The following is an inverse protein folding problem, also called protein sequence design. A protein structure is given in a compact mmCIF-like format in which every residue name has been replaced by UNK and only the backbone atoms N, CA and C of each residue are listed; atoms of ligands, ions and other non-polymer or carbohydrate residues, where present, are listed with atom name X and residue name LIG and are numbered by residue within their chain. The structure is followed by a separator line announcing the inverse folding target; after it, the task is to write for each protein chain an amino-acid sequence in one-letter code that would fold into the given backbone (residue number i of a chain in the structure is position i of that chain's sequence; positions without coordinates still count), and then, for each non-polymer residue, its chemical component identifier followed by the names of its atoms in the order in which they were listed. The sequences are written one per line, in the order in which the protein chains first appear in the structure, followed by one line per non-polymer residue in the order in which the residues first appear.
data_IF_579854894818
#
_entry.id   IF_579854894818
#
_cell.length_a   1.000
_cell.length_b   1.000
_cell.length_c   1.000
_cell.angle_alpha   90.00
_cell.angle_beta   90.00
_cell.angle_gamma   90.00
#
_symmetry.space_group_name_H-M   'P 1'
#
loop_
_entity.id
_entity.type
_entity.pdbx_description
1 polymer ?
#
# COMPACT_ATOMS: atom_id res chain seq x y z
N UNK A 1 -63.01 11.83 41.32
CA UNK A 1 -62.01 10.87 42.05
C UNK A 1 -62.26 9.67 41.29
N UNK A 2 -60.67 9.87 40.68
CA UNK A 2 -60.44 8.23 39.86
C UNK A 2 -61.02 7.99 38.34
N UNK A 3 -60.23 8.57 37.39
CA UNK A 3 -60.12 7.62 35.90
C UNK A 3 -58.75 6.97 35.30
N UNK A 4 -58.81 6.22 35.29
CA UNK A 4 -57.68 4.90 34.90
C UNK A 4 -57.86 5.39 33.11
N UNK A 5 -56.46 5.42 32.48
CA UNK A 5 -56.18 4.78 30.91
C UNK A 5 -54.71 5.41 30.83
N UNK A 6 -53.86 4.48 29.72
CA UNK A 6 -52.53 4.45 29.59
C UNK A 6 -51.85 5.96 28.76
N UNK A 7 -51.17 5.92 28.71
CA UNK A 7 -50.23 6.25 27.40
C UNK A 7 -48.61 5.92 27.54
N UNK A 8 -47.95 4.65 26.82
CA UNK A 8 -46.33 4.72 26.31
C UNK A 8 -45.77 6.57 25.91
N UNK A 9 -44.45 6.08 26.92
CA UNK A 9 -43.89 7.54 26.75
C UNK A 9 -41.92 6.96 27.18
N UNK A 10 -41.16 7.59 26.29
CA UNK A 10 -39.90 7.60 26.99
C UNK A 10 -38.97 6.12 27.06
N UNK A 11 -38.53 5.93 25.56
CA UNK A 11 -37.30 5.58 25.45
C UNK A 11 -36.59 6.27 23.99
N UNK A 12 -37.08 7.67 23.49
CA UNK A 12 -36.92 8.20 22.20
C UNK A 12 -35.21 8.54 22.42
N UNK A 13 -34.17 8.30 23.41
CA UNK A 13 -32.98 9.18 23.14
C UNK A 13 -32.04 8.18 23.14
N UNK A 14 -32.07 6.36 22.96
CA UNK A 14 -31.47 5.37 23.12
C UNK A 14 -31.28 5.56 20.89
N UNK A 15 -31.95 5.71 20.63
CA UNK A 15 -31.95 5.63 19.17
C UNK A 15 -31.52 6.46 18.28
N UNK A 16 -31.19 7.82 18.93
CA UNK A 16 -30.38 9.25 18.25
C UNK A 16 -28.89 9.43 18.50
N UNK A 17 -28.56 8.28 19.43
CA UNK A 17 -26.85 8.44 19.61
C UNK A 17 -26.27 7.96 18.60
N UNK A 18 -26.92 6.06 18.68
CA UNK A 18 -26.48 5.14 17.78
C UNK A 18 -26.22 5.24 15.95
N UNK A 19 -27.42 6.16 15.65
CA UNK A 19 -27.15 6.64 14.41
C UNK A 19 -26.49 7.56 14.13
N UNK A 20 -25.62 8.10 14.73
CA UNK A 20 -24.88 9.63 14.26
C UNK A 20 -23.24 9.37 14.66
N UNK A 21 -23.43 7.87 15.10
CA UNK A 21 -21.97 7.82 14.59
C UNK A 21 -21.27 6.89 13.68
N UNK A 22 -22.11 6.59 13.10
CA UNK A 22 -22.42 5.45 11.66
C UNK A 22 -22.93 5.71 10.11
N UNK A 23 -23.07 6.88 10.17
CA UNK A 23 -23.48 8.05 8.94
C UNK A 23 -22.50 8.79 8.85
N UNK A 24 -21.35 8.47 8.32
CA UNK A 24 -20.53 9.41 8.01
C UNK A 24 -18.78 8.60 7.23
N UNK A 25 -19.45 7.62 6.48
CA UNK A 25 -17.88 7.80 5.38
C UNK A 25 -18.12 6.77 4.23
N UNK A 26 -19.76 6.34 3.91
CA UNK A 26 -20.03 5.51 2.77
C UNK A 26 -19.66 5.86 1.23
N UNK A 27 -18.88 6.91 1.06
CA UNK A 27 -19.09 7.49 0.25
C UNK A 27 -17.60 7.74 -0.66
N UNK A 28 -16.65 8.08 0.48
CA UNK A 28 -15.58 8.45 -0.28
C UNK A 28 -14.45 7.40 -0.46
N UNK A 29 -14.14 7.64 -1.85
CA UNK A 29 -13.72 6.83 -2.61
C UNK A 29 -11.98 7.01 -1.86
N UNK A 30 -11.42 5.79 -2.02
CA UNK A 30 -10.04 5.72 -1.07
C UNK A 30 -9.00 5.34 -2.28
N UNK A 31 -7.54 6.87 -1.86
CA UNK A 31 -6.13 7.29 -2.12
C UNK A 31 -5.52 6.16 -2.21
N UNK A 32 -5.16 4.57 -3.00
CA UNK A 32 -4.53 3.66 -2.70
C UNK A 32 -3.32 3.78 -3.61
N UNK A 33 -1.83 3.46 -3.02
CA UNK A 33 -0.76 3.39 -3.13
C UNK A 33 -0.25 2.09 -2.79
N UNK A 34 0.21 1.28 -4.01
CA UNK A 34 1.01 -0.16 -4.19
C UNK A 34 2.12 0.07 -4.30
N UNK A 35 3.08 -0.08 -3.31
CA UNK A 35 4.74 -0.21 -3.62
C UNK A 35 5.33 -1.31 -4.47
N UNK A 36 5.65 -1.08 -5.49
CA UNK A 36 6.38 -2.24 -6.11
C UNK A 36 7.58 -1.98 -6.62
N UNK A 37 8.58 -3.76 -6.82
CA UNK A 37 9.77 -4.15 -7.42
C UNK A 37 9.88 -4.97 -7.78
N UNK A 38 10.83 -5.45 -8.49
CA UNK A 38 10.75 -7.13 -9.55
C UNK A 38 10.23 -8.04 -9.15
N UNK A 39 9.84 -8.21 -7.82
CA UNK A 39 9.51 -9.23 -6.65
C UNK A 39 8.23 -10.02 -7.20
N UNK A 40 8.22 -11.33 -6.87
CA UNK A 40 6.42 -12.05 -7.08
C UNK A 40 5.40 -11.11 -5.93
N UNK A 41 5.98 -10.90 -4.67
CA UNK A 41 5.32 -10.42 -3.53
C UNK A 41 5.17 -8.98 -4.03
N UNK A 42 5.29 -8.20 -4.69
CA UNK A 42 4.83 -7.26 -4.57
C UNK A 42 3.81 -7.11 -6.07
N UNK A 43 4.03 -7.61 -6.83
CA UNK A 43 2.76 -8.25 -7.81
C UNK A 43 2.34 -8.74 -7.24
N UNK A 44 2.20 -9.73 -6.08
CA UNK A 44 0.95 -10.75 -5.55
C UNK A 44 -0.12 -9.38 -4.68
N UNK A 45 1.01 -8.39 -3.75
CA UNK A 45 0.36 -7.69 -3.59
C UNK A 45 -0.56 -6.48 -4.16
N UNK A 46 0.15 -6.22 -5.48
CA UNK A 46 -0.97 -5.56 -6.64
C UNK A 46 -2.28 -6.11 -6.60
N UNK A 47 -2.17 -7.96 -7.15
CA UNK A 47 -3.52 -8.21 -7.76
C UNK A 47 -4.06 -8.44 -6.08
N UNK A 48 -3.76 -8.09 -4.94
CA UNK A 48 -4.61 -8.40 -3.93
C UNK A 48 -5.35 -7.20 -3.91
N UNK A 49 -4.80 -5.91 -3.82
CA UNK A 49 -5.23 -4.88 -4.03
C UNK A 49 -6.06 -4.78 -5.22
N UNK A 50 -6.29 -4.75 -6.57
CA UNK A 50 -7.19 -4.57 -7.50
C UNK A 50 -8.19 -5.62 -7.44
N UNK A 51 -8.10 -6.66 -6.69
CA UNK A 51 -9.45 -7.77 -6.06
C UNK A 51 -10.10 -7.20 -5.24
N UNK A 52 -9.63 -6.85 -4.62
CA UNK A 52 -10.39 -6.34 -2.69
C UNK A 52 -10.50 -5.15 -2.91
N UNK A 53 -9.72 -4.01 -3.21
CA UNK A 53 -10.11 -2.76 -3.03
C UNK A 53 -10.85 -2.19 -3.98
N UNK A 54 -11.05 -2.84 -5.10
CA UNK A 54 -11.90 -2.11 -6.55
C UNK A 54 -12.58 -1.19 -6.44
N UNK A 55 -13.81 -1.76 -5.61
CA UNK A 55 -14.73 -0.88 -5.57
C UNK A 55 -14.86 0.12 -4.21
N UNK A 56 -13.75 0.21 -3.68
CA UNK A 56 -13.46 1.56 -2.63
C UNK A 56 -12.05 2.36 -3.63
N UNK A 57 -11.51 1.95 -4.33
CA UNK A 57 -11.02 2.88 -5.58
C UNK A 57 -11.61 3.35 -6.62
N UNK A 58 -12.50 2.38 -7.28
CA UNK A 58 -13.33 2.82 -8.53
C UNK A 58 -13.90 4.32 -8.47
N UNK A 59 -13.67 5.63 -8.72
CA UNK A 59 -14.44 6.39 -9.18
C UNK A 59 -15.49 6.26 -9.98
N UNK A 60 -16.91 6.54 -9.90
CA UNK A 60 -17.73 6.76 -10.87
C UNK A 60 -17.21 7.56 -11.59
N UNK A 61 -17.77 7.75 -13.20
CA UNK A 61 -17.08 8.59 -14.05
C UNK A 61 -17.91 10.23 -13.91
N UNK A 62 -18.75 10.24 -12.67
CA UNK A 62 -19.77 11.65 -13.05
C UNK A 62 -19.58 12.13 -11.88
N UNK A 63 -19.08 12.46 -11.15
CA UNK A 63 -18.54 13.37 -10.02
C UNK A 63 -17.15 14.63 -10.10
N UNK A 64 -17.46 15.37 -9.92
CA UNK A 64 -15.95 16.73 -10.02
C UNK A 64 -15.39 16.09 -8.43
N UNK A 65 -15.27 14.88 -7.35
CA UNK A 65 -14.85 14.47 -6.38
C UNK A 65 -13.77 14.14 -7.45
N UNK A 66 -12.60 14.65 -6.25
CA UNK A 66 -11.21 13.80 -6.44
C UNK A 66 -11.52 11.96 -5.97
N UNK A 67 -11.60 11.42 -6.93
CA UNK A 67 -12.31 10.62 -7.27
C UNK A 67 -10.81 8.89 -6.67
N UNK A 68 -11.05 7.79 -5.75
CA UNK A 68 -10.81 7.24 -5.67
C UNK A 68 -9.23 6.83 -6.60
N UNK A 69 -8.32 6.58 -6.54
CA UNK A 69 -7.08 6.27 -7.30
C UNK A 69 -6.05 5.21 -6.86
N UNK A 70 -5.45 4.36 -7.72
CA UNK A 70 -4.57 3.51 -7.46
C UNK A 70 -3.45 4.06 -8.20
N UNK A 71 -2.52 4.32 -7.08
CA UNK A 71 -1.18 4.84 -7.59
C UNK A 71 0.02 3.65 -7.44
N UNK A 72 0.66 3.53 -8.54
CA UNK A 72 2.08 2.60 -8.30
C UNK A 72 3.01 2.88 -8.56
N UNK A 73 3.63 2.84 -7.14
CA UNK A 73 4.85 3.36 -6.98
C UNK A 73 6.07 2.41 -7.06
N UNK A 74 7.30 2.68 -7.92
CA UNK A 74 8.37 2.16 -7.44
C UNK A 74 9.50 3.18 -7.22
N UNK A 75 10.35 2.86 -6.34
CA UNK A 75 12.06 3.47 -5.73
C UNK A 75 12.79 2.92 -6.78
N UNK A 76 13.56 3.73 -7.23
CA UNK A 76 14.47 3.20 -7.55
C UNK A 76 16.25 3.37 -6.33
N UNK A 77 16.54 2.72 -5.93
CA UNK A 77 17.63 2.57 -4.86
C UNK A 77 18.95 3.79 -5.24
N UNK A 78 19.12 4.56 -4.79
CA UNK A 78 20.63 5.38 -4.92
C UNK A 78 21.32 4.96 -3.86
N UNK A 79 22.19 3.67 -4.19
CA UNK A 79 23.33 3.31 -3.77
C UNK A 79 24.39 4.18 -3.72
N UNK A 80 24.68 4.92 -2.81
CA UNK A 80 26.09 6.02 -2.67
C UNK A 80 26.62 5.43 -2.72
N UNK A 81 27.20 3.85 -2.06
CA UNK A 81 28.25 3.31 -1.95
C UNK A 81 29.07 2.25 -2.77
N UNK A 82 30.14 2.69 -3.81
CA UNK A 82 31.00 2.34 -4.36
C UNK A 82 32.33 2.57 -3.22
N UNK A 83 32.62 1.41 -2.57
CA UNK A 83 33.66 1.76 -1.74
C UNK A 83 35.01 1.15 -2.90
N UNK A 84 35.62 1.84 -3.37
CA UNK A 84 36.68 1.46 -3.53
C UNK A 84 38.11 1.07 -2.54
N UNK A 85 38.34 0.11 -2.95
CA UNK A 85 39.54 -0.90 -2.31
C UNK A 85 40.38 0.34 -1.39
N UNK A 86 40.85 1.28 -2.03
CA UNK A 86 41.44 2.49 -1.71
C UNK A 86 41.08 3.07 -0.53
N UNK A 87 40.15 3.07 -0.55
CA UNK A 87 39.15 4.00 1.00
C UNK A 87 38.80 5.67 0.81
N UNK A 88 38.97 5.65 -0.31
CA UNK A 88 38.13 7.19 -1.11
C UNK A 88 37.01 7.39 -0.60
N UNK A 89 35.88 7.77 -0.09
CA UNK A 89 34.74 8.75 -0.46
C UNK A 89 34.64 9.86 -1.53
N UNK A 90 34.14 9.23 -3.18
CA UNK A 90 33.62 10.21 -4.34
C UNK A 90 32.18 10.62 -3.94
N UNK A 91 31.59 11.66 -3.56
CA UNK A 91 30.61 11.93 -3.69
C UNK A 91 30.33 12.01 -4.82
N UNK A 92 29.91 11.16 -6.09
CA UNK A 92 29.77 11.45 -7.76
C UNK A 92 28.28 11.26 -7.82
N UNK A 93 27.74 12.04 -7.82
CA UNK A 93 26.15 12.09 -7.85
C UNK A 93 25.89 11.80 -9.32
N UNK A 94 26.91 11.86 -10.33
CA UNK A 94 26.50 12.33 -11.58
C UNK A 94 27.00 10.75 -12.26
N UNK A 95 27.75 9.60 -12.16
CA UNK A 95 28.42 8.85 -12.72
C UNK A 95 28.13 7.05 -12.15
N UNK A 96 26.29 6.80 -13.01
CA UNK A 96 25.71 5.68 -13.03
C UNK A 96 26.05 4.99 -14.33
N UNK A 97 26.83 4.52 -14.75
CA UNK A 97 27.64 4.35 -16.59
C UNK A 97 26.27 3.41 -17.25
N UNK A 98 26.31 4.24 -18.41
CA UNK A 98 24.80 4.14 -19.07
C UNK A 98 24.04 2.69 -19.53
N UNK A 99 25.31 1.67 -19.53
CA UNK A 99 24.52 -0.13 -19.29
C UNK A 99 23.56 -0.18 -18.15
N UNK A 100 23.70 0.61 -17.28
CA UNK A 100 23.06 0.41 -15.63
C UNK A 100 21.82 1.41 -15.85
N UNK A 101 21.73 2.64 -16.17
CA UNK A 101 20.91 3.34 -16.78
C UNK A 101 20.29 2.83 -17.33
N UNK A 102 20.41 2.50 -18.32
CA UNK A 102 19.41 1.43 -20.00
C UNK A 102 18.81 0.42 -19.11
N UNK A 103 19.60 -0.91 -17.94
CA UNK A 103 19.25 -1.76 -17.62
C UNK A 103 17.92 -1.32 -16.71
N UNK A 104 18.44 0.07 -15.65
CA UNK A 104 17.36 0.45 -15.15
C UNK A 104 15.73 1.13 -15.94
N UNK A 105 15.82 1.68 -16.85
CA UNK A 105 14.99 2.09 -17.30
C UNK A 105 14.28 0.96 -18.34
N UNK A 106 14.88 0.34 -19.03
CA UNK A 106 14.09 -1.34 -19.33
C UNK A 106 13.55 -2.49 -17.93
N UNK A 107 14.33 -2.60 -16.98
CA UNK A 107 13.52 -2.87 -15.91
C UNK A 107 12.35 -1.86 -15.85
N UNK A 108 12.46 -1.15 -15.38
CA UNK A 108 11.08 -0.11 -15.03
C UNK A 108 9.53 0.00 -15.74
N UNK A 109 10.40 0.00 -17.14
CA UNK A 109 9.40 -0.12 -18.00
C UNK A 109 8.50 -1.39 -18.36
N UNK A 110 9.03 -2.52 -17.69
CA UNK A 110 8.83 -3.89 -17.77
C UNK A 110 7.87 -3.99 -16.61
N UNK A 111 8.46 -3.32 -15.18
CA UNK A 111 7.77 -3.59 -14.65
C UNK A 111 6.16 -2.74 -14.29
N UNK A 112 6.45 -1.65 -14.62
CA UNK A 112 5.13 -0.74 -14.84
C UNK A 112 3.96 -1.02 -15.89
N UNK A 113 4.20 -2.20 -17.33
CA UNK A 113 3.83 -2.22 -18.05
C UNK A 113 3.21 -3.87 -17.44
N UNK A 114 3.89 -4.61 -16.98
CA UNK A 114 3.01 -5.21 -15.89
C UNK A 114 2.17 -5.24 -14.87
N UNK A 115 2.10 -4.29 -14.25
CA UNK A 115 1.87 -3.74 -13.51
C UNK A 115 0.35 -3.28 -14.11
N UNK A 116 0.17 -2.16 -14.65
CA UNK A 116 -0.76 -1.71 -15.74
C UNK A 116 -1.50 -2.93 -16.26
N UNK A 117 -1.03 -3.75 -17.11
CA UNK A 117 -1.91 -5.45 -17.60
C UNK A 117 -2.69 -5.93 -16.20
N UNK A 118 -2.08 -5.88 -15.17
CA UNK A 118 -2.61 -6.40 -13.62
C UNK A 118 -4.01 -5.58 -13.83
N UNK A 119 -3.62 -4.42 -13.41
CA UNK A 119 -4.55 -3.06 -13.17
C UNK A 119 -5.64 -2.84 -14.02
N UNK A 120 -5.68 -3.17 -15.16
CA UNK A 120 -6.50 -3.15 -16.65
C UNK A 120 -7.47 -4.36 -16.47
N UNK A 121 -6.82 -5.55 -16.22
CA UNK A 121 -7.30 -6.50 -16.17
C UNK A 121 -8.40 -6.72 -15.43
N UNK A 122 -8.68 -5.45 -14.59
CA UNK A 122 -10.03 -5.55 -13.25
C UNK A 122 -10.47 -4.27 -13.29
N UNK A 123 -10.54 -2.98 -14.59
CA UNK A 123 -10.89 -2.13 -14.72
C UNK A 123 -10.65 -0.89 -13.72
N UNK A 124 -9.49 -1.07 -12.80
CA UNK A 124 -9.15 -0.29 -11.95
C UNK A 124 -8.05 0.68 -12.82
N UNK A 125 -8.91 2.53 -12.66
CA UNK A 125 -7.76 3.24 -12.73
C UNK A 125 -6.92 3.79 -11.92
N UNK A 126 -5.28 3.27 -12.57
CA UNK A 126 -3.98 3.64 -12.06
C UNK A 126 -3.52 4.59 -12.33
N UNK A 127 -2.54 4.99 -12.32
CA UNK A 127 -1.31 6.14 -12.42
C UNK A 127 0.08 5.45 -12.01
N UNK A 128 1.18 5.94 -12.44
CA UNK A 128 2.47 5.14 -12.01
C UNK A 128 3.45 6.25 -11.59
N UNK A 129 4.21 6.10 -10.67
CA UNK A 129 5.18 6.97 -9.70
C UNK A 129 6.34 6.28 -9.89
N UNK A 130 7.24 6.77 -10.34
CA UNK A 130 8.58 6.41 -9.98
C UNK A 130 9.51 7.50 -9.57
N UNK A 131 10.07 7.06 -8.55
CA UNK A 131 11.00 8.08 -7.62
C UNK A 131 12.50 7.35 -7.04
N UNK A 132 13.43 8.29 -6.79
CA UNK A 132 14.70 7.77 -6.81
C UNK A 132 15.33 8.47 -5.30
N UNK A 133 15.91 7.11 -4.57
CA UNK A 133 16.03 7.43 -3.24
C UNK A 133 16.27 6.21 -2.19
N UNK A 134 16.17 6.33 -1.00
CA UNK A 134 16.14 5.48 -0.68
C UNK A 134 14.67 4.79 -0.48
N UNK A 135 14.22 3.09 -0.39
CA UNK A 135 13.24 3.06 -0.89
C UNK A 135 11.89 3.34 0.62
N UNK A 136 12.66 3.47 1.40
CA UNK A 136 11.83 3.69 2.86
C UNK A 136 11.44 4.46 3.13
N UNK A 137 12.20 5.57 3.09
CA UNK A 137 11.89 7.17 2.74
C UNK A 137 11.01 7.71 2.10
N UNK A 138 10.97 7.16 1.07
CA UNK A 138 10.78 7.81 -0.68
C UNK A 138 9.01 7.20 -0.44
N UNK A 139 8.74 6.12 -0.36
CA UNK A 139 7.84 5.38 0.07
C UNK A 139 6.73 6.49 0.95
N UNK A 140 7.03 6.79 1.88
CA UNK A 140 6.61 6.87 3.06
C UNK A 140 6.52 8.71 3.10
N UNK A 141 7.40 9.03 1.93
CA UNK A 141 7.65 10.51 1.93
C UNK A 141 6.21 10.41 0.70
N UNK A 142 5.67 10.20 -0.38
CA UNK A 142 4.82 9.93 -1.40
C UNK A 142 3.89 10.10 -0.55
N UNK A 143 3.65 8.81 0.34
CA UNK A 143 2.19 8.50 0.60
C UNK A 143 2.09 9.50 1.68
N UNK A 144 2.68 10.99 1.85
CA UNK A 144 2.22 11.98 3.11
C UNK A 144 1.99 13.27 1.50
N UNK A 145 2.77 13.35 0.84
CA UNK A 145 2.82 14.46 0.00
C UNK A 145 1.54 13.89 -1.21
N UNK A 146 0.87 13.18 -1.15
CA UNK A 146 -0.08 12.56 -1.85
C UNK A 146 -1.69 12.59 -1.33
N UNK A 147 -1.20 12.31 0.27
CA UNK A 147 -2.56 12.40 0.84
C UNK A 147 -3.09 10.73 1.01
N UNK A 148 -1.90 9.97 0.71
CA UNK A 148 -3.08 8.17 0.17
C UNK A 148 -3.75 7.88 1.80
N UNK A 149 -4.38 7.43 1.44
CA UNK A 149 -5.50 6.92 2.49
C UNK A 149 -5.19 5.37 2.76
N UNK A 150 -4.61 4.53 2.08
CA UNK A 150 -4.19 2.79 2.26
C UNK A 150 -2.90 2.68 2.09
N UNK A 151 -1.52 2.71 2.12
CA UNK A 151 -0.19 2.25 1.90
C UNK A 151 -0.68 0.42 1.75
N UNK A 152 -0.36 0.23 0.36
CA UNK A 152 -0.35 -1.98 0.28
C UNK A 152 0.78 -2.01 -0.28
N UNK A 153 1.54 -2.67 0.45
CA UNK A 153 3.01 -3.20 0.72
C UNK A 153 3.24 -5.09 0.26
N UNK A 154 4.46 -5.70 -0.15
CA UNK A 154 4.20 -6.87 -0.62
C UNK A 154 5.09 -7.16 1.01
N UNK A 155 5.45 -8.78 1.27
CA UNK A 155 6.00 -9.43 2.43
C UNK A 155 7.31 -9.74 1.74
N UNK A 156 8.39 -8.62 2.03
CA UNK A 156 9.73 -9.71 1.15
C UNK A 156 10.34 -9.73 2.67
N UNK A 157 10.23 -11.02 3.16
CA UNK A 157 11.63 -11.84 4.29
C UNK A 157 12.71 -11.96 3.30
N UNK A 158 13.99 -11.90 3.74
CA UNK A 158 15.29 -12.31 3.42
C UNK A 158 15.44 -13.72 2.90
N UNK A 159 15.44 -14.11 1.66
CA UNK A 159 14.74 -15.51 0.76
C UNK A 159 15.23 -17.01 1.89
N UNK A 160 14.59 -17.91 1.42
CA UNK A 160 14.78 -18.84 2.66
C UNK A 160 14.63 -19.18 4.24
N UNK A 161 14.94 -18.22 4.96
CA UNK A 161 15.07 -18.18 5.96
C UNK A 161 13.82 -18.59 6.87
N UNK A 162 12.99 -19.32 7.45
CA UNK A 162 11.90 -19.76 8.07
C UNK A 162 11.27 -19.37 9.02
N UNK A 163 10.55 -17.90 9.48
CA UNK A 163 10.16 -17.65 9.90
C UNK A 163 9.56 -15.73 9.58
N UNK A 164 8.57 -15.98 9.93
CA UNK A 164 7.85 -14.54 9.79
C UNK A 164 8.83 -13.18 9.72
N UNK A 165 9.21 -12.81 9.58
CA UNK A 165 9.83 -11.58 9.71
C UNK A 165 9.39 -10.69 8.07
N UNK A 166 8.75 -9.21 8.58
CA UNK A 166 8.71 -8.30 7.55
C UNK A 166 10.12 -8.24 6.95
N UNK A 167 9.94 -7.38 5.63
CA UNK A 167 11.00 -6.75 4.89
C UNK A 167 11.12 -5.71 5.42
N UNK A 168 12.44 -5.06 5.22
CA UNK A 168 12.99 -3.70 5.89
C UNK A 168 12.29 -2.55 5.48
N UNK A 169 11.71 -2.60 3.90
CA UNK A 169 10.88 -1.63 3.49
C UNK A 169 9.06 -1.90 4.40
N UNK A 170 8.65 -3.17 4.62
CA UNK A 170 7.10 -2.90 4.86
C UNK A 170 7.37 -2.84 6.11
N UNK A 171 8.29 -3.28 6.84
CA UNK A 171 8.67 -2.70 8.59
C UNK A 171 8.41 -1.50 8.54
N UNK A 172 9.75 -0.96 7.92
CA UNK A 172 10.13 0.27 8.50
C UNK A 172 8.55 1.08 7.82
N UNK A 173 7.69 0.94 6.55
CA UNK A 173 6.37 1.47 6.24
C UNK A 173 5.19 0.96 7.46
N UNK A 174 5.58 0.08 8.03
CA UNK A 174 4.27 0.30 8.95
C UNK A 174 4.73 0.79 10.40
N UNK A 175 6.05 1.00 9.90
CA UNK A 175 6.67 2.04 11.62
C UNK A 175 6.06 3.05 11.26
N UNK A 176 6.43 3.77 10.40
CA UNK A 176 6.35 5.46 9.77
C UNK A 176 5.51 6.30 8.95
N UNK A 177 5.01 5.62 8.06
CA UNK A 177 3.97 5.65 6.63
C UNK A 177 3.03 6.78 7.74
N UNK A 178 2.55 7.85 7.00
CA UNK A 178 1.25 8.55 7.68
C UNK A 178 -0.12 8.25 7.00
N UNK A 179 -0.56 6.93 7.05
CA UNK A 179 -1.15 6.43 6.30
C UNK A 179 -1.60 4.63 7.36
N UNK A 180 -2.94 3.67 7.22
CA UNK A 180 -2.96 2.71 7.51
C UNK A 180 -1.89 1.60 6.31
N UNK A 181 -1.24 0.74 6.64
CA UNK A 181 -0.51 0.14 6.25
C UNK A 181 -1.05 -1.28 5.54
N UNK A 182 -1.13 -1.54 4.63
CA UNK A 182 -1.58 -3.46 4.61
C UNK A 182 -0.52 -4.03 4.00
N UNK A 183 0.44 -5.15 4.68
CA UNK A 183 1.04 -6.06 4.05
C UNK A 183 0.33 -7.14 3.45
N UNK A 184 0.75 -7.17 2.39
CA UNK A 184 0.30 -8.69 1.82
C UNK A 184 1.36 -9.62 1.91
N UNK A 185 0.30 -10.80 2.14
CA UNK A 185 1.19 -12.29 2.39
C UNK A 185 0.72 -13.58 1.42
N UNK A 186 1.54 -14.18 0.57
CA UNK A 186 0.88 -15.24 0.01
C UNK A 186 0.66 -16.19 0.73
N UNK A 187 -0.79 -16.72 0.34
CA UNK A 187 -1.34 -18.32 1.24
C UNK A 187 -0.06 -19.43 0.49
N UNK A 188 0.23 -19.58 1.76
CA UNK A 188 1.30 -20.63 1.96
C UNK A 188 2.42 -20.65 3.49
N UNK A 189 2.42 -19.67 3.54
CA UNK A 189 3.53 -19.21 5.06
C UNK A 189 3.05 -19.41 6.30
N UNK A 190 1.92 -19.87 6.39
CA UNK A 190 1.25 -19.81 8.28
C UNK A 190 1.42 -21.23 8.32
N UNK A 191 2.64 -21.23 9.71
CA UNK A 191 2.92 -22.34 9.94
C UNK A 191 2.02 -22.80 10.71
N UNK A 192 0.97 -23.41 11.14
CA UNK A 192 0.67 -24.21 12.21
C UNK A 192 1.54 -24.74 13.09
N UNK A 193 1.37 -24.01 14.29
CA UNK A 193 2.21 -25.06 15.35
C UNK A 193 1.36 -25.77 16.31
N UNK A 194 1.37 -27.34 15.73
CA UNK A 194 0.58 -28.28 16.67
C UNK A 194 1.38 -27.64 17.97
N UNK A 195 0.92 -26.98 19.10
CA UNK A 195 1.78 -27.86 20.65
C UNK A 195 1.40 -29.44 20.96
N UNK A 196 2.30 -30.37 20.68
CA UNK A 196 2.43 -31.23 21.51
C UNK A 196 2.88 -31.03 22.67
N UNK A 197 2.27 -31.14 23.75
CA UNK A 197 2.10 -31.20 24.71
C UNK A 197 2.33 -33.21 24.99
N UNK A 198 3.65 -33.12 25.28
CA UNK A 198 4.32 -34.42 26.18
C UNK A 198 5.25 -34.05 27.10
#
# INVERSE_FOLDING_TARGET
METYVDAIGEDTAATTMETAAKKKNDNKKLKVMVALDESKNSFDALEWAVQHLRDVISAEPETDQEGGLLTLVHVHPTYLQYIYPSGGTVYATDIVPEPVRKAREESTTKLFTRALEISRGRMVKTETMLLEGDPKEMICQAVEQTHVDLLVVGNRGLGMIKRAFLGSVSDYCAQHAKCPVLIVRPPGEISTKEHKNK
#
